data_IF_911680525254
#
_entry.id   IF_911680525254
#
_cell.length_a   1.000
_cell.length_b   1.000
_cell.length_c   1.000
_cell.angle_alpha   90.00
_cell.angle_beta   90.00
_cell.angle_gamma   90.00
#
_symmetry.space_group_name_H-M   'P 1'
#
loop_
_entity.id
_entity.type
_entity.pdbx_description
1 polymer ?
#
# COMPACT_ATOMS: atom_id res chain seq x y z
N UNK A 1 -26.61 9.31 3.08
CA UNK A 1 -25.90 10.38 4.42
C UNK A 1 -24.87 10.09 4.80
N UNK A 2 -23.54 11.07 4.74
CA UNK A 2 -22.02 10.40 5.19
C UNK A 2 -22.17 10.34 6.79
N UNK A 3 -21.64 9.21 7.42
CA UNK A 3 -21.60 9.17 8.56
C UNK A 3 -20.42 10.18 9.58
N UNK A 4 -20.45 10.23 10.52
CA UNK A 4 -19.71 10.81 11.60
C UNK A 4 -18.45 10.55 11.61
N UNK A 5 -17.01 11.37 11.21
CA UNK A 5 -15.63 10.72 11.24
C UNK A 5 -14.90 9.81 12.37
N UNK A 6 -15.81 10.28 13.90
CA UNK A 6 -16.11 9.48 14.81
C UNK A 6 -16.30 8.22 14.77
N UNK A 7 -17.28 7.87 14.34
CA UNK A 7 -18.37 7.04 14.19
C UNK A 7 -17.52 6.32 13.24
N UNK A 8 -16.99 6.49 12.45
CA UNK A 8 -16.20 6.03 11.06
C UNK A 8 -15.08 5.50 11.67
N UNK A 9 -14.35 6.01 12.49
CA UNK A 9 -13.14 5.56 13.02
C UNK A 9 -13.58 4.36 14.00
N UNK A 10 -14.56 4.09 14.70
CA UNK A 10 -15.00 3.54 15.89
C UNK A 10 -15.16 2.36 15.03
N UNK A 11 -16.37 2.45 13.99
CA UNK A 11 -16.35 0.96 13.19
C UNK A 11 -15.07 0.33 12.51
N UNK A 12 -14.10 1.14 11.50
CA UNK A 12 -12.73 0.62 11.64
C UNK A 12 -12.16 -0.39 11.95
N UNK A 13 -12.08 0.38 13.41
CA UNK A 13 -11.25 -0.47 14.31
C UNK A 13 -11.96 -1.82 15.16
N UNK A 14 -12.77 -2.10 14.49
CA UNK A 14 -13.65 -3.66 14.36
C UNK A 14 -12.76 -4.22 13.17
N UNK A 15 -12.27 -3.83 11.97
CA UNK A 15 -11.85 -4.56 11.24
C UNK A 15 -9.96 -4.14 11.33
N UNK A 16 -10.03 -3.47 11.57
CA UNK A 16 -8.31 -2.81 12.22
C UNK A 16 -8.02 -2.22 13.10
N UNK A 17 -7.44 -2.71 14.34
CA UNK A 17 -7.12 -1.41 15.45
C UNK A 17 -6.20 -0.40 15.22
N UNK A 18 -4.89 -1.18 14.73
CA UNK A 18 -3.65 -0.35 14.70
C UNK A 18 -3.48 0.36 13.79
N UNK A 19 -4.40 1.82 13.95
CA UNK A 19 -4.02 2.77 12.99
C UNK A 19 -4.12 4.43 13.26
N UNK A 20 -3.23 5.13 12.74
CA UNK A 20 -3.45 6.68 13.34
C UNK A 20 -4.76 7.58 12.19
N UNK A 21 -5.54 8.19 12.12
CA UNK A 21 -5.61 9.37 11.49
C UNK A 21 -4.42 10.44 11.44
N UNK A 22 -4.23 10.75 10.17
CA UNK A 22 -3.21 11.66 10.00
C UNK A 22 -3.88 12.67 9.15
N UNK A 23 -3.40 13.93 8.81
CA UNK A 23 -3.30 15.08 8.29
C UNK A 23 -2.64 14.44 6.67
N UNK A 24 -3.23 14.71 5.22
CA UNK A 24 -2.82 14.49 4.28
C UNK A 24 -1.57 15.44 3.73
N UNK A 25 -1.69 16.77 4.44
CA UNK A 25 -0.03 17.54 4.61
C UNK A 25 1.68 16.81 5.36
N UNK A 26 1.35 15.83 6.28
CA UNK A 26 1.81 15.14 6.26
C UNK A 26 2.67 13.89 6.05
N UNK A 27 2.33 13.41 4.81
CA UNK A 27 2.61 12.32 3.87
C UNK A 27 3.48 13.02 2.92
N UNK A 28 4.33 12.32 2.93
CA UNK A 28 6.00 12.73 1.99
C UNK A 28 6.07 11.84 0.77
N UNK A 29 6.25 12.79 -0.01
CA UNK A 29 5.98 11.99 -1.81
C UNK A 29 7.41 12.54 -2.07
N UNK A 30 8.24 11.67 -2.32
CA UNK A 30 9.80 12.21 -2.67
C UNK A 30 10.25 11.48 -4.44
N UNK A 31 11.02 12.09 -5.16
CA UNK A 31 11.52 11.25 -6.31
C UNK A 31 12.57 10.13 -5.77
N UNK A 32 12.99 10.83 -5.02
CA UNK A 32 14.24 9.71 -4.71
C UNK A 32 13.93 8.15 -4.11
N UNK A 33 12.18 8.25 -3.58
CA UNK A 33 11.88 7.17 -3.47
C UNK A 33 11.67 6.27 -4.67
N UNK A 34 11.35 6.68 -5.71
CA UNK A 34 10.96 5.95 -7.13
C UNK A 34 12.36 5.68 -7.58
N UNK A 35 13.94 6.39 -7.68
CA UNK A 35 14.46 5.90 -7.98
C UNK A 35 15.56 4.49 -6.72
N UNK A 36 14.96 4.71 -5.43
CA UNK A 36 15.07 3.29 -5.08
C UNK A 36 13.85 2.16 -5.68
N UNK A 37 12.83 2.67 -5.71
CA UNK A 37 11.95 1.43 -6.72
C UNK A 37 12.45 1.04 -7.49
N UNK A 38 13.19 2.01 -8.56
CA UNK A 38 13.71 1.21 -9.84
C UNK A 38 14.59 0.70 -9.79
N UNK A 39 15.99 0.90 -8.68
CA UNK A 39 17.43 0.51 -8.82
C UNK A 39 17.31 -0.60 -7.98
N UNK A 40 16.42 -0.23 -6.63
CA UNK A 40 17.08 -0.81 -5.53
C UNK A 40 15.99 -2.05 -5.81
N UNK A 41 14.99 -2.25 -6.12
CA UNK A 41 13.88 -3.35 -6.06
C UNK A 41 13.85 -4.65 -7.11
N UNK A 42 14.33 -5.92 -6.56
CA UNK A 42 14.33 -6.96 -7.75
C UNK A 42 12.78 -7.33 -8.20
N UNK A 43 12.04 -6.75 -7.91
CA UNK A 43 10.71 -6.57 -8.19
C UNK A 43 10.03 -5.36 -9.18
N UNK A 44 11.07 -4.86 -9.47
CA UNK A 44 9.98 -3.34 -10.40
C UNK A 44 9.77 -3.85 -11.52
N UNK A 45 8.60 -3.16 -12.13
CA UNK A 45 7.43 -4.01 -13.48
C UNK A 45 7.25 -5.54 -13.37
N UNK A 46 7.74 -5.66 -12.38
CA UNK A 46 6.89 -7.11 -12.11
C UNK A 46 5.53 -7.43 -11.84
N UNK A 47 5.02 -6.16 -10.80
CA UNK A 47 3.45 -6.53 -10.65
C UNK A 47 2.55 -5.03 -10.88
N UNK A 48 1.68 -5.10 -10.83
CA UNK A 48 0.27 -3.91 -11.36
C UNK A 48 0.48 -3.18 -10.53
N UNK A 49 0.85 -3.24 -9.26
CA UNK A 49 0.80 -2.03 -8.41
C UNK A 49 2.54 -1.27 -8.19
N UNK A 50 3.14 -1.59 -9.48
CA UNK A 50 4.67 -1.17 -9.24
C UNK A 50 4.54 -0.76 -10.46
N UNK A 51 5.92 0.35 -10.46
CA UNK A 51 5.64 1.00 -11.80
C UNK A 51 6.07 0.33 -12.88
N UNK A 52 5.68 0.74 -14.17
CA UNK A 52 5.06 1.83 -14.63
C UNK A 52 3.48 1.87 -14.91
N UNK A 53 2.98 0.84 -13.75
CA UNK A 53 1.54 0.74 -13.94
C UNK A 53 0.74 1.57 -12.85
N UNK A 54 1.32 2.64 -12.11
CA UNK A 54 0.78 3.21 -11.04
C UNK A 54 1.51 4.79 -11.60
N UNK A 55 0.63 5.45 -10.37
CA UNK A 55 0.53 6.85 -10.67
C UNK A 55 2.22 7.41 -10.15
N UNK A 56 2.53 7.78 -11.36
CA UNK A 56 3.98 9.09 -11.40
C UNK A 56 4.23 9.70 -9.77
N UNK A 57 5.15 10.23 -9.76
CA UNK A 57 5.60 10.62 -8.14
C UNK A 57 4.57 12.48 -8.45
N UNK A 58 4.63 12.62 -9.56
CA UNK A 58 3.62 13.65 -9.77
C UNK A 58 1.95 13.93 -9.83
N UNK A 59 1.99 12.81 -10.24
CA UNK A 59 1.06 11.90 -10.16
C UNK A 59 -0.04 11.66 -8.98
N UNK A 60 1.15 11.55 -8.03
CA UNK A 60 0.79 10.98 -7.04
C UNK A 60 0.86 12.08 -5.20
N UNK A 61 1.31 12.84 -5.81
CA UNK A 61 1.29 14.60 -5.30
C UNK A 61 -0.15 15.33 -5.80
N UNK A 62 -0.55 15.15 -6.93
CA UNK A 62 -2.28 15.75 -7.11
C UNK A 62 -3.27 15.21 -6.48
N UNK A 63 -2.86 13.64 -6.43
CA UNK A 63 -3.69 12.91 -5.94
C UNK A 63 -4.14 13.07 -4.41
N UNK A 64 -2.88 13.11 -3.53
CA UNK A 64 -2.96 13.27 -2.15
C UNK A 64 -3.39 14.69 -1.74
N UNK A 65 -3.41 15.59 -2.76
CA UNK A 65 -3.93 16.86 -2.47
C UNK A 65 -5.53 17.66 -2.61
N UNK A 66 -5.63 16.28 -3.33
CA UNK A 66 -7.45 15.76 -3.43
C UNK A 66 -7.66 15.61 -2.19
N UNK A 67 -7.41 15.60 -1.12
CA UNK A 67 -7.86 14.78 0.39
C UNK A 67 -7.40 15.70 1.41
N UNK A 68 -7.96 15.98 2.82
CA UNK A 68 -7.54 16.47 3.97
C UNK A 68 -7.05 15.92 4.39
N UNK A 69 -7.94 14.12 5.03
CA UNK A 69 -7.11 13.57 5.96
C UNK A 69 -7.14 11.82 5.49
N UNK A 70 -6.19 11.18 6.21
CA UNK A 70 -6.13 9.75 6.03
C UNK A 70 -5.60 9.25 7.14
N UNK A 71 -6.15 7.55 6.85
CA UNK A 71 -5.64 6.92 7.82
C UNK A 71 -4.49 6.04 7.42
N UNK A 72 -3.38 6.06 8.39
CA UNK A 72 -2.06 5.18 8.37
C UNK A 72 -2.19 4.07 8.69
N UNK A 73 -2.36 3.09 7.97
CA UNK A 73 -2.58 1.44 9.56
C UNK A 73 -0.99 1.11 9.49
N UNK A 74 -0.76 0.23 10.63
CA UNK A 74 0.64 -0.17 10.94
C UNK A 74 0.39 -1.90 11.20
N UNK A 75 1.07 -2.51 10.30
CA UNK A 75 0.70 -4.10 10.95
C UNK A 75 2.06 -4.68 10.70
N UNK A 76 2.17 -5.80 12.12
CA UNK A 76 3.30 -6.49 12.36
C UNK A 76 2.62 -7.51 10.93
N UNK A 77 4.27 -7.43 10.60
CA UNK A 77 4.15 -9.09 10.00
C UNK A 77 4.83 -9.93 9.98
N UNK A 78 4.21 -11.44 9.74
CA UNK A 78 4.14 -12.54 10.45
C UNK A 78 5.05 -13.21 8.93
N UNK A 79 6.57 -13.89 9.07
CA UNK A 79 6.95 -14.27 8.00
C UNK A 79 7.10 -15.72 7.52
N UNK A 80 6.42 -16.43 6.85
CA UNK A 80 6.94 -17.76 6.53
C UNK A 80 8.03 -18.21 6.57
N UNK A 81 8.32 -18.84 7.57
CA UNK A 81 10.02 -19.30 7.91
C UNK A 81 10.46 -20.27 7.26
N UNK A 82 9.52 -20.88 6.53
CA UNK A 82 9.80 -22.52 5.67
C UNK A 82 9.90 -21.71 4.83
N UNK A 83 10.51 -20.25 3.99
CA UNK A 83 10.94 -19.63 2.91
C UNK A 83 12.36 -19.01 3.22
N UNK A 84 13.14 -18.92 2.47
CA UNK A 84 14.42 -18.26 2.37
C UNK A 84 14.22 -16.58 2.62
N UNK A 85 14.69 -15.96 3.30
CA UNK A 85 14.37 -14.37 3.43
C UNK A 85 15.10 -13.77 2.21
N UNK A 86 16.12 -14.40 1.24
CA UNK A 86 16.22 -14.02 0.05
C UNK A 86 15.07 -13.96 -0.84
N UNK A 87 14.24 -14.46 -0.50
CA UNK A 87 13.20 -14.38 -1.32
C UNK A 87 11.86 -13.55 -0.99
N UNK A 88 12.33 -12.84 -0.37
CA UNK A 88 11.57 -11.50 0.35
C UNK A 88 9.80 -11.43 -0.14
N UNK A 89 9.57 -11.36 -0.81
CA UNK A 89 7.98 -11.42 -1.52
C UNK A 89 7.35 -12.64 -1.03
N UNK A 90 8.03 -13.97 -1.18
CA UNK A 90 7.47 -15.32 -0.93
C UNK A 90 7.61 -15.82 0.92
N UNK A 91 8.77 -15.18 1.44
CA UNK A 91 8.48 -15.16 2.66
C UNK A 91 7.30 -14.21 3.76
N UNK A 92 7.31 -12.96 2.66
CA UNK A 92 6.04 -11.63 3.44
C UNK A 92 4.89 -12.41 3.13
N UNK A 93 4.26 -13.32 2.03
CA UNK A 93 3.62 -13.93 1.40
C UNK A 93 2.05 -13.22 1.77
N UNK A 94 2.13 -14.45 2.78
CA UNK A 94 0.76 -14.20 3.74
C UNK A 94 0.36 -12.44 4.02
N UNK A 95 1.53 -12.15 5.07
CA UNK A 95 1.14 -10.82 5.41
C UNK A 95 1.07 -9.81 4.48
N UNK A 96 1.32 -9.70 3.34
CA UNK A 96 1.33 -8.83 2.35
C UNK A 96 -0.31 -9.31 2.03
N UNK A 97 -0.84 -10.17 1.61
CA UNK A 97 -1.86 -10.40 1.00
C UNK A 97 -2.86 -10.04 2.47
N UNK A 98 -2.30 -10.02 3.77
CA UNK A 98 -3.45 -9.92 4.91
C UNK A 98 -3.60 -8.49 5.03
N UNK A 99 -2.31 -7.45 4.39
CA UNK A 99 -2.37 -6.10 4.71
C UNK A 99 -3.18 -5.84 3.20
N UNK A 100 -3.43 -6.50 2.48
CA UNK A 100 -4.23 -5.69 1.35
C UNK A 100 -6.01 -5.97 0.99
N UNK A 101 -6.07 -7.48 1.74
CA UNK A 101 -7.52 -7.77 2.12
C UNK A 101 -7.62 -6.69 3.24
N UNK A 102 -6.94 -6.58 4.33
CA UNK A 102 -7.70 -5.45 5.14
C UNK A 102 -7.70 -3.72 4.54
N UNK A 103 -6.92 -3.99 3.85
CA UNK A 103 -6.85 -2.22 3.36
C UNK A 103 -7.97 -1.98 2.40
N UNK A 104 -8.70 -3.25 1.64
CA UNK A 104 -9.72 -3.25 0.81
C UNK A 104 -10.80 -3.27 1.93
N UNK A 105 -11.05 -4.02 2.48
CA UNK A 105 -12.23 -4.24 3.65
C UNK A 105 -12.12 -2.34 4.13
N UNK A 106 -11.09 -2.00 5.25
CA UNK A 106 -11.41 -0.68 5.16
C UNK A 106 -11.46 0.49 4.08
N UNK A 107 -11.11 0.23 3.26
CA UNK A 107 -11.84 0.95 1.95
C UNK A 107 -13.40 1.08 1.54
N UNK A 108 -13.60 -0.61 1.46
CA UNK A 108 -15.27 -0.40 1.16
C UNK A 108 -15.87 0.12 2.44
N UNK A 109 -15.47 -0.51 3.41
CA UNK A 109 -16.29 0.39 4.97
C UNK A 109 -16.47 1.84 4.68
N UNK A 110 -15.32 2.56 4.39
CA UNK A 110 -15.36 3.76 4.43
C UNK A 110 -16.32 4.59 3.42
N UNK A 111 -16.23 3.59 2.58
CA UNK A 111 -16.84 4.20 1.11
C UNK A 111 -18.07 3.72 1.20
N UNK A 112 -18.77 2.71 2.19
CA UNK A 112 -20.52 2.54 2.08
C UNK A 112 -20.75 3.61 3.49
N UNK A 113 -20.04 4.30 3.85
CA UNK A 113 -20.09 4.33 4.54
C UNK A 113 -20.35 6.29 4.46
N UNK A 114 -19.99 6.58 3.23
CA UNK A 114 -20.63 7.95 2.54
C UNK A 114 -19.17 8.51 2.37
N UNK A 115 -18.15 7.80 2.43
CA UNK A 115 -16.61 8.72 2.14
C UNK A 115 -16.62 8.10 0.78
N UNK A 116 -17.08 9.13 -0.21
CA UNK A 116 -17.07 8.25 -1.79
C UNK A 116 -15.78 8.46 -2.00
N UNK A 117 -15.02 9.26 -1.28
CA UNK A 117 -13.42 9.15 -2.10
C UNK A 117 -12.40 8.61 -1.73
N UNK A 118 -12.85 7.78 -0.69
CA UNK A 118 -12.24 6.73 -0.30
C UNK A 118 -11.19 5.84 -1.19
N UNK A 119 -10.07 5.69 -0.94
CA UNK A 119 -9.01 5.40 -1.79
C UNK A 119 -7.75 4.75 -1.22
N UNK A 120 -7.25 3.67 -0.85
CA UNK A 120 -6.58 2.67 -0.04
C UNK A 120 -5.19 2.79 -1.26
N UNK A 121 -3.72 2.51 -0.64
CA UNK A 121 -2.37 2.30 -0.88
C UNK A 121 -2.56 1.40 -0.28
N UNK A 122 -1.34 1.00 -0.63
CA UNK A 122 -0.98 -0.58 0.34
C UNK A 122 1.21 -0.50 0.06
N UNK A 123 1.65 -1.64 0.82
CA UNK A 123 3.34 -1.48 0.42
C UNK A 123 3.52 -2.90 -0.21
N UNK A 124 4.59 -2.85 -0.45
CA UNK A 124 5.27 -4.27 -1.12
C UNK A 124 4.51 -4.57 -2.42
N UNK A 125 5.10 -5.59 -3.54
CA UNK A 125 4.72 -6.25 -4.25
C UNK A 125 3.25 -6.91 -4.36
N UNK A 126 2.41 -7.11 -4.73
CA UNK A 126 1.28 -7.78 -4.91
C UNK A 126 1.07 -9.45 -4.30
N UNK A 127 0.59 -9.95 -3.71
CA UNK A 127 0.62 -11.43 -3.42
C UNK A 127 -0.64 -12.04 -3.73
N UNK A 128 -1.42 -11.38 -4.68
CA UNK A 128 -2.56 -12.68 -5.00
C UNK A 128 -2.79 -13.97 -6.35
N UNK A 129 -1.03 -13.61 -6.68
CA UNK A 129 -1.02 -14.53 -8.06
C UNK A 129 -0.29 -14.56 -7.91
N UNK A 130 0.58 -16.25 -8.52
CA UNK A 130 2.12 -16.39 -8.50
C UNK A 130 2.59 -15.61 -9.66
N UNK A 131 2.24 -15.75 -10.87
CA UNK A 131 2.68 -14.52 -11.87
C UNK A 131 1.51 -13.70 -12.06
N UNK A 132 1.94 -12.40 -11.68
CA UNK A 132 1.46 -11.27 -12.23
C UNK A 132 1.55 -10.82 -13.99
N UNK A 133 0.56 -10.18 -14.28
CA UNK A 133 0.50 -10.15 -15.69
C UNK A 133 1.72 -9.78 -16.99
N UNK A 134 2.86 -8.62 -15.92
CA UNK A 134 3.41 -8.20 -16.12
C UNK A 134 4.86 -9.46 -16.67
N UNK A 135 4.31 -10.07 -15.75
CA UNK A 135 5.94 -11.31 -15.60
C UNK A 135 5.62 -12.60 -17.24
N UNK A 136 4.59 -12.46 -17.81
CA UNK A 136 4.00 -13.39 -18.32
C UNK A 136 4.65 -13.10 -20.12
N UNK A 137 4.95 -13.59 -20.52
CA UNK A 137 6.22 -13.59 -22.04
C UNK A 137 4.78 -13.04 -22.85
N UNK A 138 3.68 -13.24 -22.79
CA UNK A 138 3.07 -12.68 -24.43
C UNK A 138 1.99 -12.00 -24.31
N UNK A 139 2.43 -10.72 -23.11
CA UNK A 139 1.94 -9.53 -22.90
C UNK A 139 2.51 -8.48 -23.83
N UNK A 140 1.37 -7.72 -24.06
CA UNK A 140 2.02 -6.37 -24.93
C UNK A 140 1.55 -5.53 -23.64
N UNK A 141 2.45 -5.08 -23.05
CA UNK A 141 1.95 -4.11 -21.40
C UNK A 141 2.18 -2.76 -22.08
N UNK A 142 0.61 -2.55 -22.03
CA UNK A 142 0.28 -0.70 -22.27
C UNK A 142 -0.04 -0.40 -20.91
N UNK A 143 -1.07 0.95 -20.91
CA UNK A 143 -1.98 1.02 -19.88
C UNK A 143 -2.56 0.30 -19.38
N UNK A 144 -3.34 -0.14 -20.09
CA UNK A 144 -4.37 -1.15 -19.81
C UNK A 144 -4.43 -2.48 -19.53
N UNK A 145 -3.34 -3.03 -18.73
CA UNK A 145 -3.34 -4.27 -18.82
C UNK A 145 -3.98 -4.51 -17.10
N UNK A 146 -4.24 -3.63 -16.44
CA UNK A 146 -4.88 -3.67 -15.13
C UNK A 146 -6.58 -3.72 -15.41
N UNK A 147 -7.05 -3.83 -16.34
CA UNK A 147 -8.37 -4.39 -16.87
C UNK A 147 -8.16 -5.94 -16.94
N UNK A 148 -7.70 -6.67 -17.20
CA UNK A 148 -7.15 -8.60 -17.16
C UNK A 148 -6.26 -8.76 -15.65
N UNK A 149 -6.40 -8.43 -14.40
CA UNK A 149 -6.02 -8.72 -13.41
C UNK A 149 -6.91 -9.00 -13.29
N UNK A 150 -7.80 -10.43 -12.15
CA UNK A 150 -8.39 -11.18 -11.72
C UNK A 150 -8.79 -10.91 -10.43
N UNK A 151 -8.00 -9.63 -9.97
CA UNK A 151 -8.20 -9.47 -8.42
C UNK A 151 -7.88 -7.83 -8.88
N UNK A 152 -8.79 -6.84 -9.54
CA UNK A 152 -8.82 -5.63 -10.05
C UNK A 152 -9.98 -4.95 -8.78
N UNK A 153 -10.76 -5.35 -7.98
CA UNK A 153 -11.75 -4.83 -7.12
C UNK A 153 -10.59 -4.68 -5.59
N UNK A 154 -9.56 -5.76 -5.53
CA UNK A 154 -8.79 -5.39 -4.19
C UNK A 154 -7.14 -4.74 -4.27
N UNK A 155 -7.00 -5.12 -5.89
CA UNK A 155 -5.34 -4.60 -5.96
C UNK A 155 -5.11 -2.61 -5.89
N UNK A 156 -4.61 -2.38 -5.34
CA UNK A 156 -3.96 -1.07 -5.03
C UNK A 156 -2.35 -0.82 -5.60
N UNK A 157 -2.08 0.76 -5.62
CA UNK A 157 -0.67 0.64 -5.94
C UNK A 157 0.12 0.68 -4.27
N UNK A 158 0.88 1.09 -4.48
CA UNK A 158 2.12 0.18 -3.44
C UNK A 158 2.68 1.64 -3.32
N UNK A 159 2.42 1.74 -1.89
CA UNK A 159 3.31 3.63 -1.21
C UNK A 159 4.12 3.93 -2.17
N UNK A 160 5.55 2.96 -1.55
CA UNK A 160 6.48 3.09 -2.36
C UNK A 160 7.25 3.24 -3.82
N UNK A 161 5.66 2.50 -4.08
CA UNK A 161 5.93 2.48 -6.14
C UNK A 161 5.25 3.93 -6.42
N UNK A 162 4.29 4.65 -5.36
CA UNK A 162 3.77 5.67 -5.94
C UNK A 162 4.68 6.91 -5.83
N UNK A 163 5.83 6.96 -4.84
CA UNK A 163 6.72 7.98 -4.61
C UNK A 163 6.86 8.16 -3.02
N UNK A 164 5.86 7.77 -2.30
CA UNK A 164 5.52 8.03 -0.70
C UNK A 164 6.60 7.47 -0.16
N UNK A 165 7.38 8.27 0.53
CA UNK A 165 8.57 7.77 1.48
C UNK A 165 7.72 8.00 2.74
N UNK A 166 7.51 6.48 3.05
CA UNK A 166 6.73 5.79 4.18
C UNK A 166 7.31 6.09 5.27
N UNK A 167 8.75 5.71 5.26
CA UNK A 167 9.16 6.37 6.49
C UNK A 167 9.07 7.95 7.25
N UNK A 168 9.26 8.41 6.23
CA UNK A 168 9.20 10.00 6.95
C UNK A 168 7.90 10.27 7.26
N UNK A 169 6.77 9.30 6.33
CA UNK A 169 5.21 9.58 6.45
C UNK A 169 5.23 8.93 8.22
N UNK A 170 5.43 7.62 8.24
CA UNK A 170 5.53 7.15 9.19
C UNK A 170 5.95 7.75 10.73
N UNK A 171 7.16 8.33 10.56
CA UNK A 171 7.71 9.27 11.38
C UNK A 171 6.89 10.68 12.01
N UNK A 172 6.73 11.15 10.88
CA UNK A 172 5.47 12.36 10.98
C UNK A 172 4.21 12.07 11.85
N UNK A 173 3.61 11.06 11.63
CA UNK A 173 2.65 10.19 12.62
C UNK A 173 3.17 9.59 13.83
N UNK A 174 4.66 10.13 14.34
CA UNK A 174 4.65 9.27 15.58
C UNK A 174 5.23 7.98 15.97
N UNK A 175 5.41 7.27 14.53
CA UNK A 175 5.73 6.13 14.43
C UNK A 175 7.74 6.11 14.58
N UNK A 176 8.25 5.50 15.50
CA UNK A 176 9.88 5.30 15.29
C UNK A 176 10.31 3.84 14.54
N UNK A 177 10.47 4.12 13.39
CA UNK A 177 11.03 3.09 11.99
C UNK A 177 12.66 3.54 12.09
N UNK A 178 13.30 1.92 11.82
CA UNK A 178 14.63 2.33 11.58
C UNK A 178 15.01 0.78 10.54
N UNK A 179 15.58 0.97 10.08
CA UNK A 179 16.47 0.01 8.74
C UNK A 179 16.53 -1.02 9.23
N UNK A 180 15.96 -2.02 9.19
CA UNK A 180 16.18 -3.55 9.40
C UNK A 180 17.49 -4.13 9.07
N UNK A 181 18.28 -4.66 9.99
CA UNK A 181 20.00 -4.92 9.71
C UNK A 181 19.59 -6.85 9.69
N UNK A 182 18.72 -7.37 10.00
CA UNK A 182 18.15 -8.30 10.16
C UNK A 182 16.87 -9.00 9.34
N UNK A 183 16.62 -9.62 8.74
CA UNK A 183 15.45 -10.50 8.41
C UNK A 183 14.42 -11.22 9.52
N UNK A 184 15.08 -11.45 10.32
CA UNK A 184 14.81 -11.81 11.48
C UNK A 184 14.34 -11.15 13.36
N UNK A 185 14.34 -9.41 12.43
CA UNK A 185 13.74 -8.41 13.31
C UNK A 185 12.26 -8.29 13.14
N UNK A 186 11.93 -7.44 13.97
CA UNK A 186 10.52 -7.06 13.77
C UNK A 186 10.18 -6.57 12.36
N UNK A 187 9.41 -7.19 11.37
CA UNK A 187 8.91 -6.55 10.22
C UNK A 187 7.47 -5.98 10.34
N UNK A 188 7.62 -4.57 10.14
CA UNK A 188 5.95 -3.88 10.28
C UNK A 188 6.42 -2.85 8.48
N UNK A 189 4.72 -3.70 8.05
CA UNK A 189 4.16 -3.11 7.09
C UNK A 189 3.32 -1.42 7.52
N UNK A 190 2.94 -1.31 6.60
CA UNK A 190 1.99 0.22 6.61
C UNK A 190 1.02 0.43 5.14
N UNK A 191 -0.11 0.85 5.39
CA UNK A 191 -0.97 1.09 4.69
C UNK A 191 -1.53 2.50 4.72
N UNK A 192 -2.50 3.50 3.82
CA UNK A 192 -2.51 4.44 3.55
C UNK A 192 -3.97 4.09 3.13
N UNK A 193 -5.38 4.73 3.66
CA UNK A 193 -6.34 5.12 3.43
C UNK A 193 -6.78 6.36 3.60
N UNK A 194 -7.06 7.16 2.08
CA UNK A 194 -7.35 8.45 1.78
C UNK A 194 -8.89 8.93 2.09
N UNK A 195 -8.66 9.54 2.82
CA UNK A 195 -10.12 10.55 2.90
C UNK A 195 -10.47 11.77 2.89
N UNK A 196 -11.84 12.01 2.57
CA UNK A 196 -12.07 12.95 2.24
C UNK A 196 -12.64 14.30 3.64
#
# INVERSE_FOLDING_TARGET
MKMELNTLLDELKHIHSDFKLIATDTIEVEEWVRWKCRYGCKAYGKHLNCPPYVPSVEEAKRLIQCYEKAILARFDAHPNRDVQPSHIHHFLWDAIKELYDTMFELERNAFLSGYYKALALVGLCCAYCDDCIPERKETVLDQAPKRFCAHQQKMRPAMEACGIDVFQTARNAGYELEVLTSPYEKITFFGLLLLE
#
